data_IF_454416071524
#
_entry.id   IF_454416071524
#
_cell.length_a   1.000
_cell.length_b   1.000
_cell.length_c   1.000
_cell.angle_alpha   90.00
_cell.angle_beta   90.00
_cell.angle_gamma   90.00
#
_symmetry.space_group_name_H-M   'P 1'
#
loop_
_entity.id
_entity.type
_entity.pdbx_description
1 polymer ?
#
# COMPACT_ATOMS: atom_id res chain seq x y z
N UNK A 1 -6.86 -2.76 -10.03
CA UNK A 1 -6.79 -1.33 -9.46
C UNK A 1 -5.63 -0.14 -10.44
N UNK A 2 -5.71 0.59 -10.51
CA UNK A 2 -4.50 1.66 -11.15
C UNK A 2 -3.68 2.33 -9.99
N UNK A 3 -2.64 1.93 -9.46
CA UNK A 3 -1.69 2.78 -8.53
C UNK A 3 -0.91 4.08 -8.73
N UNK A 4 -0.99 5.03 -7.98
CA UNK A 4 -0.87 6.17 -8.52
C UNK A 4 -0.27 6.74 -7.47
N UNK A 5 1.19 7.68 -7.63
CA UNK A 5 1.75 8.03 -6.28
C UNK A 5 1.51 9.06 -5.88
N UNK A 6 1.20 9.14 -4.50
CA UNK A 6 0.76 10.14 -3.65
C UNK A 6 1.36 11.31 -3.17
N UNK A 7 2.50 10.80 -3.31
CA UNK A 7 3.77 11.36 -1.60
C UNK A 7 4.09 13.14 -2.23
N UNK A 8 3.65 13.59 -3.41
CA UNK A 8 3.93 15.25 -3.69
C UNK A 8 2.61 16.11 -3.13
N UNK A 9 2.78 17.13 -2.95
CA UNK A 9 1.63 18.29 -2.51
C UNK A 9 1.50 18.20 -1.22
N UNK A 10 2.22 17.69 -0.33
CA UNK A 10 1.99 17.59 0.97
C UNK A 10 2.11 19.10 1.85
N UNK A 11 1.72 18.77 2.94
CA UNK A 11 2.48 20.03 4.31
C UNK A 11 2.79 19.34 5.12
N UNK A 12 3.19 20.02 6.10
CA UNK A 12 3.15 19.43 7.42
C UNK A 12 4.00 20.35 8.64
N UNK A 13 3.28 20.20 10.01
CA UNK A 13 4.05 20.81 10.92
C UNK A 13 3.74 20.11 12.45
N UNK A 14 4.21 20.38 13.61
CA UNK A 14 4.14 20.14 14.60
C UNK A 14 3.23 20.68 15.14
N UNK A 15 2.35 19.84 15.83
CA UNK A 15 0.66 19.94 16.67
C UNK A 15 1.00 21.24 18.13
N UNK A 16 1.92 21.32 18.45
CA UNK A 16 2.29 22.14 19.77
C UNK A 16 3.00 23.95 19.04
N UNK A 17 3.30 24.04 17.78
CA UNK A 17 3.95 24.70 17.12
C UNK A 17 3.04 25.82 16.25
N UNK A 18 2.67 27.17 15.79
CA UNK A 18 1.83 28.20 15.12
C UNK A 18 1.59 27.42 13.92
N UNK A 19 0.01 27.76 13.28
CA UNK A 19 -0.14 26.61 12.29
C UNK A 19 0.43 27.02 10.92
N UNK A 20 2.24 27.63 10.64
CA UNK A 20 2.62 27.48 9.74
C UNK A 20 3.35 26.31 9.31
N UNK A 21 2.50 25.71 8.51
CA UNK A 21 2.64 24.34 7.54
C UNK A 21 3.95 24.83 6.64
N UNK A 22 5.08 23.83 6.43
CA UNK A 22 5.94 23.03 5.73
C UNK A 22 5.22 22.79 4.33
N UNK A 23 5.87 23.01 3.03
CA UNK A 23 5.46 21.82 2.00
C UNK A 23 6.72 20.86 1.98
N UNK A 24 6.17 19.80 1.95
CA UNK A 24 7.12 18.57 1.81
C UNK A 24 6.76 17.67 0.81
N UNK A 25 7.81 16.76 0.33
CA UNK A 25 7.48 15.27 -0.48
C UNK A 25 7.83 13.92 0.08
N UNK A 26 6.78 13.34 0.25
CA UNK A 26 7.11 12.14 1.11
C UNK A 26 7.91 11.04 0.53
N UNK A 27 8.76 10.23 0.96
CA UNK A 27 8.99 9.75 2.40
C UNK A 27 9.52 10.86 3.02
N UNK A 28 9.09 11.77 4.52
CA UNK A 28 9.78 12.79 5.08
C UNK A 28 9.48 12.12 6.49
N UNK A 29 10.88 12.18 7.33
CA UNK A 29 10.90 12.33 8.60
C UNK A 29 10.87 13.46 9.44
N UNK A 30 9.60 13.68 10.10
CA UNK A 30 9.84 15.23 10.69
C UNK A 30 10.56 15.59 11.35
N UNK A 31 11.24 14.53 12.77
CA UNK A 31 11.70 14.76 13.67
C UNK A 31 13.27 15.04 13.48
N UNK A 32 14.09 14.52 12.29
CA UNK A 32 15.05 14.55 11.87
C UNK A 32 15.50 16.63 11.47
N UNK A 33 14.15 17.02 11.77
CA UNK A 33 14.85 18.12 11.40
C UNK A 33 14.70 19.67 12.71
N UNK A 34 14.22 18.69 13.78
CA UNK A 34 14.04 19.58 15.30
C UNK A 34 15.84 19.52 15.92
N UNK A 35 16.60 19.01 15.51
CA UNK A 35 17.98 19.15 16.22
C UNK A 35 17.79 18.19 17.01
N UNK A 36 19.06 17.99 17.36
CA UNK A 36 19.23 17.02 19.05
C UNK A 36 19.21 18.11 20.68
N UNK A 37 18.64 17.62 21.77
CA UNK A 37 19.11 18.62 22.65
C UNK A 37 19.40 17.49 23.68
N UNK A 38 19.95 17.43 24.71
CA UNK A 38 20.29 16.72 26.06
C UNK A 38 19.12 16.81 26.48
N UNK A 39 18.31 17.65 26.78
CA UNK A 39 17.02 17.30 26.96
C UNK A 39 15.94 16.95 26.76
N UNK A 40 15.80 15.80 25.55
CA UNK A 40 14.97 15.53 24.60
C UNK A 40 14.03 13.98 25.34
N UNK A 41 13.23 13.72 25.98
CA UNK A 41 12.73 12.94 26.63
C UNK A 41 13.18 11.26 26.07
N UNK A 42 13.62 10.90 24.96
CA UNK A 42 14.11 9.55 24.84
C UNK A 42 15.62 9.34 25.40
N UNK A 43 15.97 10.79 25.75
CA UNK A 43 17.34 10.62 25.62
C UNK A 43 18.19 10.11 24.61
N UNK A 44 19.38 8.90 25.13
CA UNK A 44 20.19 8.64 24.09
C UNK A 44 19.14 7.37 23.40
N UNK A 45 18.34 6.78 24.06
CA UNK A 45 17.24 6.22 23.39
C UNK A 45 17.12 6.52 21.88
N UNK A 46 16.64 7.64 21.76
CA UNK A 46 16.55 8.04 20.48
C UNK A 46 16.94 9.07 19.82
N UNK A 47 18.36 8.82 19.97
CA UNK A 47 19.65 10.00 19.56
C UNK A 47 19.66 11.52 20.26
N UNK A 48 18.70 11.25 21.12
CA UNK A 48 18.96 12.85 21.47
C UNK A 48 17.51 13.90 20.76
N UNK A 49 16.94 13.25 19.90
CA UNK A 49 15.66 13.62 19.05
C UNK A 49 14.46 13.85 20.06
N UNK A 50 13.90 15.33 20.01
CA UNK A 50 12.49 15.00 20.82
C UNK A 50 11.30 14.16 20.73
N UNK A 51 11.05 13.58 19.54
CA UNK A 51 10.01 13.34 19.05
C UNK A 51 8.97 14.40 19.10
N UNK A 52 7.59 13.71 19.53
CA UNK A 52 6.34 15.09 19.39
C UNK A 52 4.87 14.74 18.20
N UNK A 53 4.13 15.38 18.09
CA UNK A 53 2.79 15.26 17.21
C UNK A 53 3.24 16.13 15.97
N UNK A 54 3.15 15.14 14.93
CA UNK A 54 3.30 15.77 13.84
C UNK A 54 1.85 15.43 12.55
N UNK A 55 1.75 16.77 12.08
CA UNK A 55 0.14 16.90 11.49
C UNK A 55 0.82 16.84 9.83
N UNK A 56 0.16 16.14 9.08
CA UNK A 56 0.34 16.19 7.65
C UNK A 56 -0.84 16.07 6.81
N UNK A 57 -0.89 17.01 6.02
CA UNK A 57 -2.14 17.47 5.48
C UNK A 57 -2.11 17.58 3.79
N UNK A 58 -2.28 17.01 2.97
CA UNK A 58 -2.47 16.92 1.52
C UNK A 58 -4.04 17.62 0.90
N UNK A 59 -4.56 18.55 -0.10
CA UNK A 59 -5.28 18.59 -0.77
C UNK A 59 -5.38 17.89 -2.17
N UNK A 60 -6.19 17.95 -2.45
CA UNK A 60 -6.27 16.39 -3.58
C UNK A 60 -7.71 16.42 -4.44
N UNK A 61 -7.91 16.66 -5.52
CA UNK A 61 -9.21 16.34 -6.35
C UNK A 61 -9.52 14.90 -6.01
N UNK A 62 -11.08 14.65 -6.17
CA UNK A 62 -11.71 13.74 -6.16
C UNK A 62 -11.33 12.51 -7.17
N UNK A 63 -10.67 11.81 -7.33
CA UNK A 63 -10.93 10.96 -8.78
C UNK A 63 -11.95 10.36 -8.92
N UNK A 64 -12.11 10.53 -10.32
CA UNK A 64 -13.12 10.26 -11.20
C UNK A 64 -13.12 7.97 -11.07
N UNK A 65 -13.61 7.94 -10.12
CA UNK A 65 -13.58 6.45 -9.99
C UNK A 65 -14.45 5.52 -8.56
N UNK A 66 -15.02 4.84 -9.16
CA UNK A 66 -15.82 3.94 -8.40
C UNK A 66 -15.78 3.34 -7.04
N UNK A 67 -14.03 3.26 -6.63
CA UNK A 67 -13.11 2.83 -5.70
C UNK A 67 -12.24 3.76 -5.68
N UNK A 68 -11.49 4.00 -4.34
CA UNK A 68 -10.88 4.84 -3.66
C UNK A 68 -10.03 4.24 -2.62
N UNK A 69 -8.54 4.28 -2.28
CA UNK A 69 -8.06 3.74 -1.23
C UNK A 69 -6.76 4.25 -1.23
N UNK A 70 -6.43 4.84 -0.03
CA UNK A 70 -5.03 5.41 0.14
C UNK A 70 -3.83 4.20 0.97
N UNK A 71 -2.89 4.00 0.06
CA UNK A 71 -2.46 2.66 1.30
C UNK A 71 -1.10 3.97 1.75
N UNK A 72 -1.00 4.05 3.03
CA UNK A 72 0.63 4.02 3.81
C UNK A 72 1.63 3.09 3.45
N UNK A 73 2.50 2.59 3.50
CA UNK A 73 3.25 1.97 3.39
C UNK A 73 4.34 1.80 5.11
N UNK A 74 3.83 3.39 5.45
CA UNK A 74 4.41 3.64 6.91
C UNK A 74 4.49 4.93 7.47
N UNK A 75 3.73 4.86 8.58
CA UNK A 75 3.36 6.24 9.34
C UNK A 75 4.04 6.22 10.84
N UNK A 76 5.35 6.55 11.33
CA UNK A 76 5.83 6.77 12.91
C UNK A 76 4.92 7.21 13.22
N UNK A 77 4.43 7.31 14.46
CA UNK A 77 3.59 6.25 14.97
C UNK A 77 2.32 7.13 15.60
N UNK A 78 1.36 6.11 16.10
CA UNK A 78 0.32 6.08 16.32
C UNK A 78 -0.54 6.70 15.33
N UNK A 79 -0.30 6.68 14.18
CA UNK A 79 -1.15 7.66 13.18
C UNK A 79 -2.75 7.38 13.35
N UNK A 80 -2.93 8.87 12.54
CA UNK A 80 -4.82 8.86 12.82
C UNK A 80 -5.02 9.54 11.20
N UNK A 81 -5.62 9.00 10.66
CA UNK A 81 -5.96 9.25 8.80
C UNK A 81 -7.43 9.83 9.27
N UNK A 82 -7.83 11.37 8.69
CA UNK A 82 -8.87 12.01 8.46
C UNK A 82 -9.29 12.58 6.74
N UNK A 83 -10.37 12.43 7.20
CA UNK A 83 -10.78 13.25 5.26
C UNK A 83 -11.95 14.36 5.72
N UNK A 84 -11.45 15.26 5.21
CA UNK A 84 -12.34 16.44 5.66
C UNK A 84 -12.69 16.80 6.98
N UNK A 85 -11.98 16.17 7.83
CA UNK A 85 -11.82 16.42 9.55
C UNK A 85 -12.75 15.03 9.80
N UNK A 86 -13.12 14.60 8.92
CA UNK A 86 -14.02 12.90 9.96
C UNK A 86 -12.40 12.11 9.65
N UNK A 87 -12.62 11.50 10.82
CA UNK A 87 -11.75 10.22 11.34
C UNK A 87 -11.79 8.88 10.36
N UNK A 88 -11.21 8.57 9.85
CA UNK A 88 -11.60 7.53 8.99
C UNK A 88 -10.72 6.42 10.00
N UNK A 89 -9.59 6.11 10.35
CA UNK A 89 -8.67 5.32 10.39
C UNK A 89 -7.75 5.57 11.38
N UNK A 90 -7.27 5.26 12.82
CA UNK A 90 -6.07 4.60 13.56
C UNK A 90 -5.91 3.58 13.24
N UNK A 91 -4.26 3.62 13.03
CA UNK A 91 -2.98 2.75 13.10
C UNK A 91 -2.01 2.81 14.10
N UNK A 92 -1.83 1.97 15.18
CA UNK A 92 -0.80 2.01 15.84
C UNK A 92 0.80 2.00 15.96
N UNK A 93 1.12 0.65 15.35
CA UNK A 93 2.16 0.09 15.01
C UNK A 93 2.97 0.71 13.75
N UNK A 94 3.96 1.42 14.46
CA UNK A 94 4.88 2.44 12.90
C UNK A 94 5.44 1.67 11.82
N UNK A 95 5.65 0.39 11.76
CA UNK A 95 6.60 -0.65 10.93
C UNK A 95 5.53 -1.47 9.81
N UNK A 96 4.31 -1.54 9.73
CA UNK A 96 3.60 -2.23 9.40
C UNK A 96 3.15 -1.11 7.73
N UNK A 97 2.12 -1.68 6.84
CA UNK A 97 1.54 -0.81 5.96
C UNK A 97 0.24 -0.81 6.42
N UNK A 98 -0.79 0.03 6.00
CA UNK A 98 -2.26 -0.10 6.22
C UNK A 98 -3.06 0.41 5.39
N UNK A 99 -4.34 0.45 4.98
CA UNK A 99 -4.75 1.36 3.80
C UNK A 99 -6.12 1.44 4.61
N UNK A 100 -6.68 2.93 3.92
CA UNK A 100 -7.63 3.58 3.83
C UNK A 100 -8.45 3.96 3.39
N UNK A 101 -9.44 3.26 2.89
CA UNK A 101 -10.99 3.67 2.09
C UNK A 101 -11.33 4.91 1.64
N UNK A 102 -11.67 5.25 0.82
CA UNK A 102 -12.07 6.60 0.97
C UNK A 102 -13.49 6.50 0.38
N UNK A 103 -14.15 5.39 0.24
CA UNK A 103 -15.49 5.50 -0.39
C UNK A 103 -16.82 5.97 -0.06
N UNK A 104 -17.07 6.70 -0.90
CA UNK A 104 -18.87 7.20 0.06
C UNK A 104 -18.11 8.30 0.92
N UNK A 105 -17.04 8.59 0.83
CA UNK A 105 -16.10 9.81 1.83
C UNK A 105 -15.67 10.97 1.10
N UNK A 106 -15.76 11.03 -0.48
CA UNK A 106 -14.71 11.81 -1.41
C UNK A 106 -16.38 12.59 -1.53
N UNK A 107 -16.04 14.14 -1.37
CA UNK A 107 -16.74 15.27 -1.67
C UNK A 107 -16.65 15.59 -3.37
N UNK A 108 -17.26 16.02 -4.06
CA UNK A 108 -16.96 16.37 -5.70
C UNK A 108 -16.03 17.58 -5.20
N UNK A 109 -14.86 17.38 -6.32
CA UNK A 109 -13.86 18.53 -6.13
C UNK A 109 -12.63 18.60 -5.18
N UNK A 110 -12.06 19.18 -4.58
CA UNK A 110 -11.44 19.32 -3.82
C UNK A 110 -11.50 18.68 -2.16
N UNK A 111 -10.32 17.83 -1.80
CA UNK A 111 -10.64 17.09 -0.77
C UNK A 111 -9.15 17.33 0.15
N UNK A 112 -9.85 17.15 1.30
CA UNK A 112 -8.30 16.66 2.60
C UNK A 112 -7.79 15.74 3.15
N UNK A 113 -7.16 15.79 3.39
CA UNK A 113 -6.83 14.49 3.40
C UNK A 113 -5.19 15.24 4.77
N UNK A 114 -5.74 14.51 6.43
CA UNK A 114 -4.95 14.91 7.02
C UNK A 114 -4.71 13.82 7.79
N UNK A 115 -3.29 13.71 8.12
CA UNK A 115 -2.26 12.48 8.91
C UNK A 115 -1.94 13.23 10.14
N UNK A 116 -2.24 12.54 11.21
CA UNK A 116 -1.79 12.87 12.63
C UNK A 116 -0.98 11.71 12.99
N UNK A 117 0.85 11.89 13.20
CA UNK A 117 1.69 10.82 13.62
C UNK A 117 1.98 11.18 15.23
N UNK A 118 1.55 10.63 15.94
CA UNK A 118 1.96 10.50 17.46
C UNK A 118 3.09 10.04 18.00
N UNK A 119 4.26 10.91 17.99
CA UNK A 119 5.09 9.94 18.99
C UNK A 119 5.97 10.80 19.81
N UNK A 120 5.04 11.48 20.84
CA UNK A 120 5.35 12.59 22.04
C UNK A 120 5.81 11.04 22.72
N UNK A 121 5.05 10.08 23.26
CA UNK A 121 5.39 9.19 24.25
C UNK A 121 6.70 8.34 24.00
N UNK A 122 7.89 9.45 25.06
CA UNK A 122 9.14 8.82 25.38
C UNK A 122 9.62 7.59 26.60
N UNK A 123 10.50 6.82 26.13
CA UNK A 123 11.09 6.20 25.04
C UNK A 123 10.40 5.13 24.84
N UNK A 124 10.38 5.61 23.12
CA UNK A 124 9.17 4.70 21.94
C UNK A 124 9.63 3.48 21.47
N UNK A 125 11.44 3.04 21.96
CA UNK A 125 12.21 2.43 21.33
C UNK A 125 13.48 2.72 21.71
N UNK A 126 14.74 1.40 21.45
CA UNK A 126 15.85 1.97 21.72
C UNK A 126 17.23 2.30 20.94
N UNK A 127 16.27 2.76 19.45
CA UNK A 127 17.26 3.43 18.28
C UNK A 127 16.30 4.79 17.48
N UNK A 128 17.27 5.43 16.99
CA UNK A 128 16.45 6.55 16.25
C UNK A 128 15.31 5.77 15.49
N UNK A 129 14.17 6.48 15.74
CA UNK A 129 13.05 5.47 15.19
C UNK A 129 11.98 6.48 14.00
N UNK A 130 12.67 7.89 14.06
CA UNK A 130 11.95 8.83 13.15
C UNK A 130 10.99 9.14 13.52
N UNK A 131 10.03 10.26 12.73
CA UNK A 131 8.37 10.34 12.74
C UNK A 131 7.44 10.95 12.04
N UNK A 132 6.69 10.83 11.46
CA UNK A 132 5.83 11.26 10.20
C UNK A 132 5.83 10.09 9.09
N UNK A 133 5.10 10.35 8.08
CA UNK A 133 5.17 9.61 7.12
C UNK A 133 6.55 8.99 6.29
N UNK A 134 6.62 8.61 6.89
CA UNK A 134 8.33 7.79 6.43
C UNK A 134 8.33 6.93 5.15
N UNK A 135 7.55 6.34 5.01
CA UNK A 135 7.53 5.36 3.71
C UNK A 135 6.57 5.90 2.72
N UNK A 136 6.55 5.63 1.49
CA UNK A 136 5.82 5.60 0.57
C UNK A 136 4.35 6.00 0.83
N UNK A 137 3.33 6.92 0.24
CA UNK A 137 1.98 6.83 -0.04
C UNK A 137 1.75 6.68 -1.45
N UNK A 138 0.39 6.13 -1.48
CA UNK A 138 -0.28 5.37 -2.42
C UNK A 138 -1.14 6.07 -2.91
N UNK A 139 -2.20 6.20 -3.82
CA UNK A 139 -3.41 6.10 -4.05
C UNK A 139 -4.30 5.16 -5.31
N UNK A 140 -5.26 4.17 -4.90
CA UNK A 140 -5.62 3.17 -5.44
C UNK A 140 -6.78 3.53 -5.90
N UNK A 141 -7.32 3.33 -7.58
CA UNK A 141 -8.71 3.97 -7.80
C UNK A 141 -8.80 2.38 -8.66
N UNK A 142 -10.04 2.07 -8.46
CA UNK A 142 -11.17 0.88 -9.26
C UNK A 142 -12.18 1.27 -10.00
N UNK A 143 -12.50 0.63 -11.37
CA UNK A 143 -13.98 1.31 -11.45
C UNK A 143 -15.08 0.35 -10.58
N UNK A 144 -16.14 -0.09 -10.88
CA UNK A 144 -17.59 -0.56 -10.84
C UNK A 144 -16.72 -2.26 -10.27
N UNK A 145 -16.01 -2.68 -11.01
CA UNK A 145 -15.73 -4.11 -10.91
C UNK A 145 -13.61 -4.07 -10.49
N UNK A 146 -13.01 -4.66 -9.69
CA UNK A 146 -11.56 -4.27 -9.86
C UNK A 146 -11.09 -5.51 -8.78
N UNK A 147 -9.78 -6.05 -9.34
CA UNK A 147 -8.99 -6.45 -8.70
C UNK A 147 -8.41 -5.74 -7.24
N UNK A 148 -8.57 -6.66 -6.07
CA UNK A 148 -8.22 -6.01 -4.68
C UNK A 148 -6.59 -5.78 -4.43
N UNK A 149 -6.17 -4.96 -4.26
CA UNK A 149 -4.80 -4.67 -3.49
C UNK A 149 -4.46 -6.12 -2.73
N UNK A 150 -3.53 -6.64 -3.47
CA UNK A 150 -2.89 -7.58 -3.38
C UNK A 150 -3.48 -9.22 -3.19
N UNK A 151 -4.54 -8.93 -3.91
CA UNK A 151 -6.06 -9.87 -4.67
C UNK A 151 -5.58 -10.85 -5.05
N UNK A 152 -4.24 -11.22 -5.88
CA UNK A 152 -3.70 -12.06 -6.91
C UNK A 152 -2.80 -13.05 -5.55
N UNK A 153 -3.49 -14.41 -5.09
CA UNK A 153 -2.73 -15.11 -4.20
C UNK A 153 -2.61 -16.56 -4.99
N UNK A 154 -0.89 -16.52 -5.42
CA UNK A 154 -0.36 -17.73 -6.32
C UNK A 154 0.42 -19.02 -5.33
N UNK A 155 -0.11 -19.91 -5.10
CA UNK A 155 0.85 -21.32 -4.74
C UNK A 155 0.87 -22.40 -5.35
N UNK A 156 1.89 -22.54 -4.82
CA UNK A 156 2.35 -24.00 -5.50
C UNK A 156 2.09 -25.45 -5.06
N UNK A 157 1.05 -26.20 -5.52
CA UNK A 157 0.79 -27.19 -4.79
C UNK A 157 1.40 -29.13 -4.34
N UNK A 158 2.10 -28.90 -6.15
CA UNK A 158 2.91 -29.94 -5.84
C UNK A 158 3.90 -29.63 -7.59
N UNK A 159 5.16 -30.14 -7.53
CA UNK A 159 6.13 -30.05 -8.65
C UNK A 159 6.26 -30.97 -9.54
N UNK A 160 5.67 -32.04 -9.13
CA UNK A 160 5.71 -33.33 -10.56
C UNK A 160 4.16 -33.81 -9.78
N UNK A 161 2.99 -33.79 -11.03
CA UNK A 161 3.12 -32.41 -11.95
C UNK A 161 3.21 -31.56 -11.42
N UNK A 162 3.66 -30.20 -11.75
CA UNK A 162 3.25 -29.08 -11.44
C UNK A 162 1.92 -28.73 -11.45
N UNK A 163 1.67 -28.13 -9.79
CA UNK A 163 0.00 -27.40 -10.17
C UNK A 163 0.32 -26.63 -9.19
N UNK A 164 -0.23 -25.35 -9.52
CA UNK A 164 -0.52 -23.96 -9.05
C UNK A 164 -1.76 -23.64 -8.81
N UNK A 165 -2.23 -23.33 -7.47
CA UNK A 165 -3.55 -22.70 -7.03
C UNK A 165 -3.16 -21.53 -6.73
N UNK A 166 -4.35 -20.92 -7.98
CA UNK A 166 -4.64 -19.16 -8.34
C UNK A 166 -5.83 -19.12 -7.76
N UNK A 167 -5.76 -18.08 -6.59
CA UNK A 167 -7.13 -17.14 -5.81
C UNK A 167 -7.11 -15.92 -6.08
N UNK A 168 -8.09 -15.09 -6.76
CA UNK A 168 -8.35 -14.33 -6.50
C UNK A 168 -9.79 -13.30 -5.80
N UNK A 169 -8.94 -12.35 -5.60
CA UNK A 169 -10.44 -11.51 -4.67
C UNK A 169 -10.63 -10.15 -5.35
N UNK A 170 -11.49 -10.24 -5.59
CA UNK A 170 -11.77 -8.96 -6.78
C UNK A 170 -13.24 -8.43 -6.44
N UNK A 171 -13.47 -7.38 -6.61
CA UNK A 171 -14.99 -6.70 -6.66
C UNK A 171 -16.19 -7.03 -7.80
N UNK A 172 -17.03 -7.24 -7.88
CA UNK A 172 -17.31 -7.76 -8.86
C UNK A 172 -16.90 -8.58 -10.10
N UNK A 173 -17.43 -8.57 -11.52
CA UNK A 173 -16.76 -9.47 -12.58
C UNK A 173 -16.61 -10.51 -12.17
N UNK A 174 -16.01 -11.63 -13.63
CA UNK A 174 -15.47 -12.92 -13.68
C UNK A 174 -14.15 -12.78 -14.00
N UNK A 175 -13.36 -13.14 -12.66
CA UNK A 175 -11.85 -12.93 -13.02
C UNK A 175 -11.62 -14.57 -14.03
N UNK A 176 -10.59 -14.18 -14.85
CA UNK A 176 -9.93 -14.71 -15.93
C UNK A 176 -8.37 -15.13 -15.79
N UNK A 177 -7.94 -16.16 -15.78
CA UNK A 177 -6.26 -16.11 -15.39
C UNK A 177 -5.39 -16.89 -16.35
N UNK A 178 -4.41 -16.43 -16.62
CA UNK A 178 -3.63 -17.22 -17.52
C UNK A 178 -2.22 -16.91 -16.90
N UNK A 179 -1.50 -18.34 -16.75
CA UNK A 179 0.00 -18.56 -16.39
C UNK A 179 0.77 -18.03 -17.54
N UNK A 180 1.86 -17.42 -17.59
CA UNK A 180 2.78 -17.29 -18.69
C UNK A 180 3.90 -17.88 -18.13
N UNK A 181 5.25 -18.36 -18.87
CA UNK A 181 6.30 -18.82 -18.91
C UNK A 181 6.93 -17.72 -18.75
N UNK A 182 8.29 -17.75 -18.26
CA UNK A 182 9.55 -16.74 -18.70
C UNK A 182 9.82 -16.39 -20.03
N UNK A 183 9.20 -16.80 -20.98
CA UNK A 183 9.12 -15.81 -22.27
C UNK A 183 7.89 -15.25 -22.46
N UNK A 184 7.09 -15.40 -22.08
CA UNK A 184 6.05 -14.55 -21.75
C UNK A 184 4.52 -15.42 -23.18
N UNK A 185 4.65 -16.89 -23.07
CA UNK A 185 3.72 -17.58 -23.42
C UNK A 185 2.73 -17.80 -22.52
N UNK A 186 1.49 -17.96 -23.08
CA UNK A 186 0.74 -19.20 -21.78
C UNK A 186 0.71 -20.58 -21.48
N UNK A 187 1.36 -20.80 -20.84
CA UNK A 187 1.43 -22.02 -20.19
C UNK A 187 0.07 -23.26 -19.83
N UNK A 188 -1.35 -21.98 -19.22
CA UNK A 188 -1.97 -22.66 -18.52
C UNK A 188 -2.84 -21.45 -18.16
N UNK A 189 -4.40 -21.57 -18.43
CA UNK A 189 -5.66 -20.77 -18.36
C UNK A 189 -6.59 -21.71 -17.55
N UNK A 190 -7.50 -20.75 -17.33
CA UNK A 190 -8.63 -21.03 -16.43
C UNK A 190 -9.29 -19.64 -16.23
N UNK A 191 -10.77 -19.90 -15.66
CA UNK A 191 -11.49 -19.03 -15.51
C UNK A 191 -12.31 -19.47 -13.94
N UNK A 192 -12.23 -18.26 -12.76
CA UNK A 192 -12.91 -18.64 -11.40
C UNK A 192 -12.20 -17.94 -10.53
N UNK A 193 -12.83 -17.87 -9.42
CA UNK A 193 -11.63 -16.77 -8.45
C UNK A 193 -10.96 -18.12 -7.99
N UNK A 194 -10.77 -19.04 -7.91
CA UNK A 194 -10.28 -20.34 -7.32
C UNK A 194 -9.50 -21.31 -8.21
N UNK A 195 -8.29 -21.65 -8.56
CA UNK A 195 -8.04 -22.52 -9.64
C UNK A 195 -7.06 -23.09 -9.60
N UNK A 196 -6.88 -24.12 -9.70
CA UNK A 196 -5.57 -25.61 -10.04
C UNK A 196 -5.36 -25.61 -10.93
N UNK A 197 -4.57 -25.10 -11.82
CA UNK A 197 -3.86 -24.79 -12.64
C UNK A 197 -2.57 -25.95 -12.93
N UNK A 198 -2.49 -26.81 -13.93
CA UNK A 198 -1.31 -28.33 -14.12
C UNK A 198 -0.51 -26.94 -15.11
N UNK A 199 0.85 -27.12 -14.86
CA UNK A 199 2.07 -26.03 -15.62
C UNK A 199 2.66 -27.93 -16.44
N UNK A 200 2.81 -27.67 -17.59
CA UNK A 200 3.51 -29.05 -18.20
C UNK A 200 4.67 -28.88 -18.21
N UNK A 201 5.71 -29.45 -18.47
CA UNK A 201 7.20 -29.09 -18.25
C UNK A 201 8.00 -27.58 -17.62
N UNK A 202 7.39 -27.78 -16.15
CA UNK A 202 7.76 -26.33 -15.39
C UNK A 202 9.38 -26.23 -14.86
N UNK A 203 9.32 -25.08 -15.38
CA UNK A 203 10.91 -24.78 -14.75
C UNK A 203 10.72 -24.19 -13.49
N UNK A 204 11.13 -25.35 -12.65
CA UNK A 204 11.25 -25.02 -11.02
C UNK A 204 12.26 -23.85 -11.09
N UNK A 205 12.09 -22.97 -9.72
CA UNK A 205 12.58 -22.06 -9.52
C UNK A 205 13.79 -22.32 -8.28
N UNK A 206 14.86 -21.94 -8.47
CA UNK A 206 15.80 -21.87 -7.32
C UNK A 206 16.71 -20.61 -7.49
N UNK A 207 17.78 -20.65 -6.28
CA UNK A 207 18.48 -19.43 -6.64
C UNK A 207 19.69 -19.36 -7.27
N UNK A 208 20.04 -20.58 -7.89
CA UNK A 208 20.91 -20.70 -9.42
C UNK A 208 20.47 -20.67 -10.57
N UNK A 209 18.76 -21.25 -10.35
CA UNK A 209 18.07 -21.08 -11.57
C UNK A 209 16.71 -20.37 -11.26
N UNK A 210 16.41 -18.95 -11.17
CA UNK A 210 15.37 -17.98 -10.56
C UNK A 210 14.11 -17.78 -11.69
N UNK A 211 13.95 -19.23 -12.23
CA UNK A 211 12.68 -18.84 -13.17
C UNK A 211 11.55 -18.67 -12.72
N UNK A 212 10.83 -16.97 -13.00
CA UNK A 212 9.64 -16.51 -13.08
C UNK A 212 8.85 -16.76 -13.62
N UNK A 213 7.65 -17.51 -13.28
CA UNK A 213 6.42 -17.11 -14.72
C UNK A 213 5.80 -16.08 -13.77
N UNK A 214 4.90 -15.54 -15.06
CA UNK A 214 3.93 -14.32 -14.34
C UNK A 214 1.97 -15.40 -14.16
N UNK A 215 1.35 -14.68 -13.82
CA UNK A 215 0.10 -14.85 -13.10
C UNK A 215 -0.95 -13.77 -13.41
N UNK A 216 -1.19 -13.34 -14.85
CA UNK A 216 -1.89 -12.66 -15.15
C UNK A 216 -3.42 -12.76 -15.06
N UNK A 217 -4.14 -11.63 -14.78
CA UNK A 217 -5.91 -11.89 -14.24
C UNK A 217 -6.29 -11.06 -14.98
N UNK A 218 -7.21 -11.22 -16.22
CA UNK A 218 -8.02 -10.06 -16.23
C UNK A 218 -10.10 -10.51 -15.39
N UNK A 219 -10.52 -8.94 -15.04
CA UNK A 219 -11.66 -9.30 -14.28
C UNK A 219 -12.72 -8.76 -15.63
N UNK A 220 -13.44 -9.73 -15.96
CA UNK A 220 -14.69 -8.97 -16.76
C UNK A 220 -16.26 -9.12 -16.75
N UNK A 221 -16.99 -8.52 -17.09
CA UNK A 221 -18.47 -8.66 -16.63
C UNK A 221 -19.07 -8.43 -17.99
N UNK A 222 -19.95 -8.77 -19.12
CA UNK A 222 -21.31 -8.88 -20.00
C UNK A 222 -19.99 -8.48 -21.03
N UNK A 223 -18.67 -8.98 -21.05
CA UNK A 223 -17.73 -8.91 -22.13
C UNK A 223 -16.94 -8.06 -21.99
N UNK A 224 -17.52 -6.93 -21.06
CA UNK A 224 -16.28 -5.75 -20.89
C UNK A 224 -15.29 -5.92 -19.91
N UNK A 225 -14.03 -5.61 -20.52
CA UNK A 225 -13.11 -5.40 -19.76
C UNK A 225 -13.11 -4.39 -18.30
N UNK A 226 -13.08 -4.51 -17.14
CA UNK A 226 -13.43 -3.84 -15.70
C UNK A 226 -12.22 -3.84 -15.26
N UNK A 227 -10.65 -4.44 -15.11
CA UNK A 227 -9.72 -4.82 -14.79
C UNK A 227 -8.84 -5.48 -15.11
N UNK A 228 -7.55 -5.71 -14.93
CA UNK A 228 -6.59 -6.32 -14.88
C UNK A 228 -5.34 -6.30 -13.99
N UNK A 229 -4.50 -7.46 -13.97
CA UNK A 229 -3.59 -7.19 -13.01
C UNK A 229 -2.46 -8.29 -13.13
N UNK A 230 -1.35 -8.33 -12.62
CA UNK A 230 -0.31 -9.46 -12.85
C UNK A 230 0.38 -9.44 -11.69
N UNK A 231 0.59 -10.26 -11.00
CA UNK A 231 2.02 -10.70 -10.24
C UNK A 231 3.02 -12.00 -10.90
N UNK A 232 4.44 -12.10 -10.22
CA UNK A 232 5.28 -12.79 -10.48
C UNK A 232 5.39 -14.06 -9.27
N UNK A 233 5.49 -15.01 -9.88
CA UNK A 233 5.81 -16.13 -9.22
C UNK A 233 6.72 -17.20 -9.55
N UNK A 234 7.42 -18.51 -8.42
CA UNK A 234 8.39 -19.58 -9.09
C UNK A 234 7.47 -20.32 -8.35
N UNK A 235 7.69 -21.80 -9.55
CA UNK A 235 6.79 -22.96 -8.71
C UNK A 235 8.25 -23.48 -7.87
N UNK A 236 8.00 -23.86 -6.76
CA UNK A 236 8.96 -24.67 -5.73
C UNK A 236 8.42 -25.14 -5.08
#
# INVERSE_FOLDING_TARGET
MKKLDFNSGWTFRKAEEPPAARAVTLPHDAMIHEGRSAAAPGGSDNAFFPGGTYIYEKTFEAPDAAHCEVLFEGVYRNATVALNGETLATHAYGYTPFAVTLDGKLHPGANTLTVTADNADAPSGRWYTGSGIYRPVWLYTGGKGYIRREGIRVTTLSVNPAQVQVEVDASGGLPAVELLDPSGRVVASGSGADLTLTVPDARLWSEDSPSLYTCRVTLTEGGELLDEAAVSFGIR
#
